data_IF_453863326282
#
_entry.id   IF_453863326282
#
_cell.length_a   1.000
_cell.length_b   1.000
_cell.length_c   1.000
_cell.angle_alpha   90.00
_cell.angle_beta   90.00
_cell.angle_gamma   90.00
#
_symmetry.space_group_name_H-M   'P 1'
#
loop_
_entity.id
_entity.type
_entity.pdbx_description
1 polymer ?
#
# COMPACT_ATOMS: atom_id res chain seq x y z
N UNK A 1 -81.34 28.74 23.88
CA UNK A 1 -80.85 28.82 22.88
C UNK A 1 -80.36 30.40 22.48
N UNK A 2 -79.06 30.41 22.15
CA UNK A 2 -78.17 31.87 22.80
C UNK A 2 -77.61 32.62 21.44
N UNK A 3 -77.99 33.71 20.95
CA UNK A 3 -77.57 34.66 20.49
C UNK A 3 -76.05 34.68 19.60
N UNK A 4 -76.32 35.23 18.44
CA UNK A 4 -75.34 36.19 17.35
C UNK A 4 -74.56 37.16 18.18
N UNK A 5 -72.88 36.81 17.69
CA UNK A 5 -72.20 38.38 17.01
C UNK A 5 -70.93 38.15 17.07
N UNK A 6 -70.33 38.90 15.85
CA UNK A 6 -69.42 39.17 16.15
C UNK A 6 -67.95 39.20 15.46
N UNK A 7 -67.98 40.01 13.95
CA UNK A 7 -66.70 40.68 13.45
C UNK A 7 -65.68 41.22 13.96
N UNK A 8 -64.29 40.51 14.51
CA UNK A 8 -63.32 41.95 13.93
C UNK A 8 -62.06 41.51 13.88
N UNK A 9 -61.19 41.89 12.38
CA UNK A 9 -59.95 41.51 12.70
C UNK A 9 -58.83 42.37 13.19
N UNK A 10 -57.39 41.78 12.93
CA UNK A 10 -56.04 42.20 13.68
C UNK A 10 -55.09 41.72 12.93
N UNK A 11 -54.41 42.32 12.16
CA UNK A 11 -53.12 43.15 11.84
C UNK A 11 -51.75 41.77 11.88
N UNK A 12 -51.30 41.52 11.39
CA UNK A 12 -49.73 41.46 11.02
C UNK A 12 -48.48 40.67 12.12
N UNK A 13 -47.95 39.66 11.49
CA UNK A 13 -46.78 39.74 11.71
C UNK A 13 -46.17 38.63 10.51
N UNK A 14 -44.83 38.50 10.19
CA UNK A 14 -44.41 37.38 9.41
C UNK A 14 -43.37 36.70 10.46
N UNK A 15 -43.17 35.79 11.27
CA UNK A 15 -42.46 35.38 11.94
C UNK A 15 -40.95 35.67 11.07
N UNK A 16 -39.52 35.76 12.07
CA UNK A 16 -38.48 35.60 11.59
C UNK A 16 -38.15 34.49 11.88
N UNK A 17 -37.90 33.55 10.83
CA UNK A 17 -36.53 32.71 11.04
C UNK A 17 -35.60 33.26 11.29
N UNK A 18 -35.23 32.91 12.34
CA UNK A 18 -33.84 33.34 12.51
C UNK A 18 -32.98 32.18 11.75
N UNK A 19 -32.73 32.64 10.62
CA UNK A 19 -31.53 32.18 9.53
C UNK A 19 -29.77 31.66 10.40
N UNK A 20 -30.31 30.48 10.97
CA UNK A 20 -28.40 30.02 11.42
C UNK A 20 -27.97 29.91 10.48
N UNK A 21 -26.89 31.32 10.32
CA UNK A 21 -25.89 31.19 9.52
C UNK A 21 -24.95 29.56 9.74
N UNK A 22 -24.94 28.25 9.06
CA UNK A 22 -23.95 27.45 9.61
C UNK A 22 -22.81 28.33 8.62
N UNK A 23 -21.50 28.75 9.88
CA UNK A 23 -20.44 28.71 8.78
C UNK A 23 -19.88 27.16 8.43
N UNK A 24 -19.90 27.14 7.32
CA UNK A 24 -19.06 26.11 6.47
C UNK A 24 -17.25 26.15 7.11
N UNK A 25 -17.53 25.86 8.36
CA UNK A 25 -15.67 25.32 8.39
C UNK A 25 -15.40 24.57 7.67
N UNK A 26 -14.40 25.52 6.32
CA UNK A 26 -13.49 25.07 5.65
C UNK A 26 -12.81 23.64 6.17
N UNK A 27 -12.89 22.62 6.10
CA UNK A 27 -12.36 21.55 6.23
C UNK A 27 -11.46 21.44 5.21
N UNK A 28 -10.46 21.91 5.72
CA UNK A 28 -9.01 21.80 4.87
C UNK A 28 -8.65 20.35 4.27
N UNK A 29 -8.66 20.25 3.42
CA UNK A 29 -8.28 18.51 3.42
C UNK A 29 -6.85 18.73 3.59
N UNK A 30 -6.16 17.80 4.59
CA UNK A 30 -5.17 17.61 4.69
C UNK A 30 -4.79 16.57 3.53
N UNK A 31 -4.11 17.30 2.49
CA UNK A 31 -3.29 16.55 1.81
C UNK A 31 -1.90 15.69 2.27
N UNK A 32 -2.63 14.24 2.44
CA UNK A 32 -1.79 13.31 2.96
C UNK A 32 -0.50 12.96 1.81
N UNK A 33 1.23 13.01 2.55
CA UNK A 33 1.96 12.75 1.68
C UNK A 33 2.27 11.21 1.49
N UNK A 34 2.11 10.76 -0.21
CA UNK A 34 2.26 9.69 -0.43
C UNK A 34 3.56 9.40 -0.80
N UNK A 35 3.96 8.32 -0.47
CA UNK A 35 5.24 7.75 -0.55
C UNK A 35 4.74 6.58 -1.62
N UNK A 36 5.94 6.18 -2.83
CA UNK A 36 5.47 5.16 -3.84
C UNK A 36 6.92 4.38 -3.48
N UNK A 37 6.48 2.50 -3.13
CA UNK A 37 7.61 2.09 -2.97
C UNK A 37 7.41 0.69 -4.13
N UNK A 38 8.23 0.31 -4.82
CA UNK A 38 8.64 -0.48 -5.63
C UNK A 38 9.02 -2.32 -5.02
N UNK A 39 8.26 -3.04 -5.15
CA UNK A 39 8.38 -4.05 -4.58
C UNK A 39 8.67 -5.18 -5.06
N UNK A 40 9.95 -5.90 -5.33
CA UNK A 40 11.05 -6.49 -6.20
C UNK A 40 10.70 -7.94 -5.77
N UNK A 41 9.50 -8.71 -6.15
CA UNK A 41 9.60 -10.14 -5.44
C UNK A 41 10.43 -11.07 -6.36
N UNK A 42 11.65 -11.85 -5.94
CA UNK A 42 12.98 -12.39 -6.80
C UNK A 42 12.16 -13.79 -6.00
N UNK A 43 11.35 -14.25 -5.34
CA UNK A 43 11.12 -15.48 -4.67
C UNK A 43 11.68 -15.80 -3.32
N UNK A 44 12.39 -17.00 -3.15
CA UNK A 44 11.86 -17.87 -1.80
C UNK A 44 10.78 -17.49 -1.08
N UNK A 45 10.46 -18.62 0.34
CA UNK A 45 9.49 -19.21 1.09
C UNK A 45 8.29 -18.04 1.40
N UNK A 46 8.81 -16.64 1.44
CA UNK A 46 7.30 -16.04 1.45
C UNK A 46 6.27 -15.65 0.89
N UNK A 47 6.42 -15.83 -0.48
CA UNK A 47 5.21 -15.59 -1.45
C UNK A 47 5.03 -17.21 -2.27
N UNK A 48 5.53 -18.62 -1.47
CA UNK A 48 4.84 -19.62 -2.01
C UNK A 48 3.78 -20.30 -1.19
N UNK A 49 3.16 -21.64 -2.22
CA UNK A 49 2.10 -21.31 -1.58
C UNK A 49 2.21 -23.16 -0.91
N UNK A 50 1.10 -23.41 -0.16
CA UNK A 50 0.81 -24.41 0.72
C UNK A 50 0.08 -25.07 -0.99
N UNK A 51 1.10 -26.68 -1.47
CA UNK A 51 0.16 -27.51 -2.23
C UNK A 51 0.71 -28.91 -2.16
N UNK A 52 -0.15 -29.37 -1.58
CA UNK A 52 -0.22 -31.27 -1.22
C UNK A 52 0.74 -31.38 -0.23
N UNK A 53 0.89 -30.34 0.95
CA UNK A 53 1.75 -30.15 1.92
C UNK A 53 2.81 -29.91 1.90
N UNK A 54 3.25 -29.40 0.82
CA UNK A 54 5.12 -28.86 0.42
C UNK A 54 4.61 -27.05 -0.51
N UNK A 55 5.32 -26.57 -0.25
CA UNK A 55 5.56 -25.12 -0.42
C UNK A 55 5.99 -24.70 -1.48
N UNK A 56 5.64 -24.64 -2.69
CA UNK A 56 6.29 -24.42 -3.71
C UNK A 56 5.74 -22.38 -4.09
N UNK A 57 7.01 -22.26 -5.17
CA UNK A 57 6.50 -21.38 -6.03
C UNK A 57 5.68 -21.28 -6.65
N UNK A 58 4.77 -19.82 -6.45
CA UNK A 58 3.82 -19.85 -7.95
C UNK A 58 3.88 -18.75 -8.03
N UNK A 59 3.30 -18.38 -9.50
CA UNK A 59 3.73 -17.67 -10.44
C UNK A 59 2.28 -16.28 -9.84
N UNK A 60 2.86 -15.27 -10.44
CA UNK A 60 1.23 -14.49 -9.84
C UNK A 60 0.56 -14.69 -8.67
N UNK A 61 0.75 -15.69 -7.77
CA UNK A 61 -0.25 -15.63 -6.52
C UNK A 61 0.11 -14.95 -5.20
N UNK A 62 1.83 -13.84 -5.20
CA UNK A 62 1.64 -13.25 -4.48
C UNK A 62 0.52 -11.72 -4.33
N UNK A 63 0.83 -11.36 -5.48
CA UNK A 63 0.07 -9.92 -5.37
C UNK A 63 -1.67 -10.66 -5.34
N UNK A 64 -2.08 -11.28 -5.95
CA UNK A 64 -3.18 -11.65 -5.40
C UNK A 64 -3.69 -11.62 -4.18
N UNK A 65 -3.22 -12.25 -3.23
CA UNK A 65 -3.00 -12.91 -2.31
C UNK A 65 -2.93 -11.76 -0.70
N UNK A 66 -2.16 -10.95 -1.79
CA UNK A 66 -1.87 -9.12 -0.66
C UNK A 66 -3.06 -8.10 -0.89
N UNK A 67 -3.73 -8.73 -2.17
CA UNK A 67 -5.02 -7.47 -2.53
C UNK A 67 -6.27 -8.44 -1.30
N UNK A 68 -5.90 -9.08 -1.04
CA UNK A 68 -7.25 -10.10 -0.61
C UNK A 68 -6.71 -10.13 1.31
N UNK A 69 -5.48 -9.22 1.61
CA UNK A 69 -5.34 -9.09 2.81
C UNK A 69 -5.36 -7.48 3.54
N UNK A 70 -6.54 -7.08 4.27
CA UNK A 70 -6.63 -5.64 4.55
C UNK A 70 -5.66 -5.21 5.02
N UNK A 71 -4.73 -5.37 5.73
CA UNK A 71 -3.06 -4.82 6.37
C UNK A 71 -2.32 -4.58 5.37
N UNK A 72 -2.20 -5.11 4.01
CA UNK A 72 -1.44 -5.14 2.89
C UNK A 72 -1.93 -4.02 1.44
N UNK A 73 -3.31 -3.91 1.64
CA UNK A 73 -3.76 -3.63 0.51
C UNK A 73 -5.56 -3.03 1.07
N UNK A 74 -5.57 -1.92 1.30
CA UNK A 74 -7.03 -1.31 2.21
C UNK A 74 -7.74 -0.39 0.69
N UNK A 75 -8.99 -0.85 1.22
CA UNK A 75 -10.17 -0.49 -0.14
C UNK A 75 -10.66 0.59 0.31
N UNK A 76 -10.72 1.03 1.54
CA UNK A 76 -11.16 2.63 2.28
C UNK A 76 -10.54 3.39 3.05
N UNK A 77 -9.74 4.13 2.01
CA UNK A 77 -8.38 5.26 2.52
C UNK A 77 -8.84 6.66 1.92
N UNK A 78 -8.18 7.42 2.64
CA UNK A 78 -8.57 8.96 2.21
C UNK A 78 -7.66 9.29 0.61
N UNK A 79 -6.90 7.97 0.57
CA UNK A 79 -6.16 8.28 -0.87
C UNK A 79 -6.66 8.76 -1.92
N UNK A 80 -6.56 10.00 -2.12
CA UNK A 80 -6.68 10.20 -3.92
C UNK A 80 -5.64 9.45 -4.84
N UNK A 81 -6.51 8.90 -5.65
CA UNK A 81 -5.49 7.79 -6.34
C UNK A 81 -5.46 8.29 -7.99
N UNK A 82 -4.76 9.15 -8.18
CA UNK A 82 -4.63 9.18 -10.07
C UNK A 82 -4.35 8.36 -11.11
N UNK A 83 -4.31 8.89 -12.15
CA UNK A 83 -4.55 7.07 -13.27
C UNK A 83 -2.94 6.91 -13.12
N UNK A 84 -2.43 7.72 -12.93
CA UNK A 84 -0.76 6.82 -13.00
C UNK A 84 -0.65 5.83 -11.37
N UNK A 85 -1.41 6.57 -10.77
CA UNK A 85 -1.70 5.23 -9.40
C UNK A 85 -2.69 4.46 -9.29
N UNK A 86 -3.78 4.16 -9.87
CA UNK A 86 -4.92 3.34 -9.92
C UNK A 86 -4.47 1.82 -9.48
N UNK A 87 -3.41 1.44 -10.19
CA UNK A 87 -3.12 0.32 -10.03
C UNK A 87 -2.02 -0.05 -9.06
N UNK A 88 -1.87 0.81 -7.87
CA UNK A 88 -1.00 0.48 -6.73
C UNK A 88 -1.75 0.13 -5.33
N UNK A 89 -1.03 -1.04 -4.97
CA UNK A 89 -1.66 -1.40 -3.83
C UNK A 89 -1.49 -0.08 -2.87
N UNK A 90 -2.67 -0.43 -1.69
CA UNK A 90 -2.46 0.81 -1.13
C UNK A 90 -2.13 -0.02 1.12
N UNK A 91 -1.12 0.30 1.15
CA UNK A 91 -0.95 -0.43 2.98
C UNK A 91 -2.11 0.46 3.77
N UNK A 92 -2.39 -0.33 4.59
CA UNK A 92 -3.01 0.22 5.31
C UNK A 92 -2.20 1.66 6.45
N UNK A 93 -2.97 2.61 6.65
CA UNK A 93 -1.95 3.34 6.96
C UNK A 93 -2.18 3.08 9.01
N UNK A 94 -0.77 3.68 9.18
CA UNK A 94 -0.54 3.77 10.47
C UNK A 94 -0.89 4.85 11.35
N UNK A 95 -1.69 4.38 12.55
CA UNK A 95 -2.38 5.67 13.18
C UNK A 95 -1.41 6.83 13.56
N UNK A 96 -0.14 6.21 13.31
CA UNK A 96 1.21 7.05 13.97
C UNK A 96 1.68 8.10 12.61
N UNK A 97 1.26 7.39 11.50
CA UNK A 97 2.17 7.51 10.12
C UNK A 97 1.89 8.75 9.52
N UNK A 98 2.13 10.07 9.07
CA UNK A 98 1.37 11.06 8.26
C UNK A 98 1.40 10.89 6.84
N UNK A 99 2.36 9.63 6.25
CA UNK A 99 2.84 9.05 4.70
C UNK A 99 1.76 8.42 4.88
N UNK A 100 0.78 7.82 3.47
CA UNK A 100 0.34 6.78 3.11
C UNK A 100 1.23 6.27 2.03
N UNK A 101 1.59 4.92 1.90
CA UNK A 101 2.96 4.12 1.54
C UNK A 101 2.06 3.42 0.48
N UNK A 102 1.90 3.64 -0.77
CA UNK A 102 1.45 3.07 -1.68
C UNK A 102 2.56 1.79 -2.58
N UNK A 103 2.32 1.39 -3.56
CA UNK A 103 3.14 0.21 -3.98
C UNK A 103 3.13 -0.70 -4.69
N UNK A 104 3.95 -0.94 -5.67
CA UNK A 104 3.52 -1.74 -6.93
C UNK A 104 4.77 -3.49 -6.54
N UNK A 105 4.22 -4.34 -7.46
CA UNK A 105 5.32 -5.58 -7.41
C UNK A 105 5.41 -5.87 -8.62
N UNK A 106 6.64 -6.11 -8.68
CA UNK A 106 7.05 -6.67 -10.16
C UNK A 106 8.24 -7.93 -9.26
N UNK A 107 7.27 -8.74 -10.27
CA UNK A 107 7.49 -10.13 -10.00
C UNK A 107 8.62 -10.78 -10.52
N UNK A 108 9.29 -11.77 -10.77
CA UNK A 108 10.72 -12.04 -11.35
C UNK A 108 10.10 -13.26 -12.08
N UNK A 109 10.59 -13.52 -13.22
CA UNK A 109 10.00 -15.14 -14.56
C UNK A 109 11.20 -15.21 -14.54
N UNK A 110 11.77 -16.51 -14.24
CA UNK A 110 11.37 -17.77 -13.29
C UNK A 110 11.78 -17.03 -11.77
N UNK A 111 10.61 -17.71 -10.79
CA UNK A 111 10.88 -17.31 -9.63
C UNK A 111 12.32 -18.05 -8.77
N UNK A 112 12.74 -17.41 -8.30
CA UNK A 112 14.40 -17.97 -7.57
C UNK A 112 14.00 -18.40 -6.67
N UNK A 113 14.69 -19.69 -6.07
CA UNK A 113 15.42 -19.98 -5.10
C UNK A 113 16.46 -19.24 -4.48
N UNK A 114 16.42 -18.71 -3.41
CA UNK A 114 17.77 -18.16 -3.27
C UNK A 114 19.18 -19.17 -3.05
N UNK A 115 19.07 -20.33 -2.97
CA UNK A 115 20.48 -21.02 -2.73
C UNK A 115 21.05 -21.40 -4.16
N UNK A 116 20.15 -20.80 -5.59
CA UNK A 116 20.87 -20.92 -6.30
C UNK A 116 20.87 -19.60 -7.27
N UNK A 117 21.08 -18.54 -6.23
CA UNK A 117 21.02 -17.25 -6.84
C UNK A 117 22.92 -17.00 -7.19
N UNK A 118 22.77 -17.02 -8.49
CA UNK A 118 24.07 -16.10 -8.89
C UNK A 118 24.24 -14.32 -9.39
N UNK A 119 25.49 -13.62 -9.84
CA UNK A 119 26.02 -12.81 -10.27
C UNK A 119 24.73 -12.05 -11.09
N UNK A 120 24.45 -12.49 -11.71
CA UNK A 120 23.58 -12.23 -12.48
C UNK A 120 22.08 -11.76 -12.30
N UNK A 121 21.50 -12.35 -11.15
CA UNK A 121 20.66 -12.72 -10.94
C UNK A 121 20.34 -11.40 -9.85
N UNK A 122 21.65 -10.82 -9.16
CA UNK A 122 21.92 -9.68 -8.94
C UNK A 122 21.90 -8.42 -9.44
N UNK A 123 22.35 -8.59 -10.61
CA UNK A 123 22.25 -7.75 -11.70
C UNK A 123 20.87 -7.39 -11.92
N UNK A 124 20.11 -8.47 -12.35
CA UNK A 124 18.79 -8.39 -12.52
C UNK A 124 18.22 -7.09 -11.44
N UNK A 125 18.18 -7.53 -10.05
CA UNK A 125 17.65 -6.99 -8.98
C UNK A 125 18.50 -5.32 -8.85
N UNK A 126 19.51 -5.11 -9.46
CA UNK A 126 19.91 -3.67 -9.12
C UNK A 126 19.78 -2.96 -10.19
N UNK A 127 19.66 -3.46 -11.80
CA UNK A 127 18.99 -3.01 -12.74
C UNK A 127 17.54 -2.59 -12.84
N UNK A 128 16.71 -3.65 -12.03
CA UNK A 128 15.05 -3.32 -11.84
C UNK A 128 15.33 -1.68 -10.55
N UNK A 129 15.86 -2.11 -9.90
CA UNK A 129 15.72 -0.81 -8.66
C UNK A 129 16.21 0.55 -9.85
N UNK A 130 17.91 0.18 -10.38
CA UNK A 130 18.10 1.59 -11.04
C UNK A 130 16.85 2.43 -12.63
N UNK A 131 16.28 1.49 -13.45
CA UNK A 131 15.46 1.37 -14.20
C UNK A 131 14.12 1.97 -13.76
N UNK A 132 13.71 2.05 -12.02
CA UNK A 132 12.59 2.30 -11.69
C UNK A 132 13.19 3.40 -10.53
N UNK A 133 14.13 4.06 -10.54
CA UNK A 133 15.16 4.48 -9.67
C UNK A 133 14.30 6.03 -9.05
N UNK A 134 13.77 6.91 -10.19
CA UNK A 134 13.10 8.02 -10.06
C UNK A 134 11.44 8.32 -10.15
N UNK A 135 11.09 6.53 -9.80
CA UNK A 135 9.51 6.98 -9.81
C UNK A 135 9.08 6.46 -8.79
N UNK A 136 9.67 5.72 -7.78
CA UNK A 136 9.87 5.53 -6.47
C UNK A 136 10.76 5.97 -5.65
N UNK A 137 10.43 6.32 -4.10
CA UNK A 137 10.90 6.79 -3.02
C UNK A 137 11.69 5.85 -2.69
N UNK A 138 11.56 4.92 -2.49
CA UNK A 138 12.41 3.01 -1.65
C UNK A 138 11.87 1.78 -2.52
N UNK A 139 12.43 0.83 -1.90
CA UNK A 139 12.49 -0.31 -2.54
C UNK A 139 12.33 -1.25 -1.84
N UNK A 140 11.82 -2.38 -1.66
CA UNK A 140 11.80 -3.32 -0.76
C UNK A 140 11.65 -4.92 -1.83
N UNK A 141 12.96 -5.79 -1.45
CA UNK A 141 13.22 -6.38 -2.24
C UNK A 141 13.08 -8.11 -1.06
N UNK A 142 11.69 -8.70 -2.28
CA UNK A 142 11.49 -10.41 -1.21
C UNK A 142 12.28 -11.29 -1.65
N UNK A 143 12.91 -11.98 -1.08
CA UNK A 143 13.89 -12.94 -1.18
C UNK A 143 14.37 -13.73 0.01
N UNK A 144 14.57 -15.07 -0.64
CA UNK A 144 14.78 -15.95 0.06
C UNK A 144 15.77 -15.79 1.05
N UNK A 145 15.71 -16.80 2.45
CA UNK A 145 16.15 -16.16 3.32
C UNK A 145 18.69 -16.91 3.74
N UNK A 146 18.46 -18.14 2.75
CA UNK A 146 19.35 -18.62 2.88
C UNK A 146 20.90 -17.92 2.56
N UNK A 147 21.06 -17.13 1.72
CA UNK A 147 21.54 -15.71 0.45
C UNK A 147 21.00 -14.81 1.00
N UNK A 148 20.58 -14.47 1.25
CA UNK A 148 19.95 -13.02 1.84
C UNK A 148 21.15 -12.03 2.05
N UNK A 149 21.69 -12.25 2.83
CA UNK A 149 23.18 -11.38 3.76
C UNK A 149 24.00 -11.26 2.29
N UNK A 150 24.42 -12.77 1.36
CA UNK A 150 25.22 -12.55 0.60
C UNK A 150 24.77 -11.37 -0.81
N UNK A 151 23.17 -11.37 -1.16
CA UNK A 151 22.81 -10.04 -2.35
C UNK A 151 22.55 -9.29 -1.75
N UNK A 152 22.52 -8.99 -0.13
CA UNK A 152 22.58 -7.19 0.39
C UNK A 152 23.98 -6.84 0.39
N UNK A 153 24.80 -8.11 0.73
CA UNK A 153 26.58 -7.43 0.40
C UNK A 153 26.74 -6.85 -1.00
N UNK A 154 26.59 -7.76 -1.89
CA UNK A 154 26.37 -7.45 -3.69
C UNK A 154 25.70 -6.26 -3.65
N UNK A 155 24.94 -6.46 -3.84
CA UNK A 155 23.92 -5.29 -3.45
C UNK A 155 24.17 -3.77 -3.30
N UNK A 156 25.04 -3.66 -1.93
CA UNK A 156 25.77 -2.73 -1.24
C UNK A 156 26.73 -1.94 -2.09
N UNK A 157 27.33 -2.76 -2.93
CA UNK A 157 28.44 -2.59 -4.27
C UNK A 157 27.94 -2.17 -5.00
N UNK A 158 27.29 -2.81 -5.92
CA UNK A 158 26.20 -2.48 -6.91
C UNK A 158 25.69 -1.18 -6.81
N UNK A 159 25.07 -0.61 -5.96
CA UNK A 159 23.83 0.39 -5.84
C UNK A 159 24.80 1.93 -5.26
N UNK A 160 25.73 2.20 -6.02
CA UNK A 160 26.64 3.03 -5.42
C UNK A 160 25.13 4.60 -5.60
N UNK A 161 25.67 5.76 -4.63
CA UNK A 161 25.30 6.48 -4.61
C UNK A 161 23.72 6.76 -4.30
N UNK A 162 23.42 5.62 -3.47
CA UNK A 162 21.88 5.63 -2.81
C UNK A 162 21.48 6.99 -1.98
N UNK A 163 20.81 7.86 -2.28
CA UNK A 163 19.41 8.64 -1.51
C UNK A 163 18.27 8.16 -1.64
N UNK A 164 18.20 6.65 -1.77
CA UNK A 164 16.34 6.33 -1.55
C UNK A 164 16.59 5.01 -0.66
N UNK A 165 15.77 4.36 0.33
CA UNK A 165 16.26 3.02 1.15
C UNK A 165 15.73 1.56 0.02
N UNK A 166 16.57 1.08 -0.23
CA UNK A 166 16.43 -0.98 -0.65
C UNK A 166 16.84 -1.16 0.89
N UNK A 167 15.67 -2.15 1.12
CA UNK A 167 15.65 -3.06 2.39
C UNK A 167 15.02 -4.28 1.61
N UNK A 168 15.90 -5.21 2.02
CA UNK A 168 16.10 -6.48 1.64
C UNK A 168 14.99 -7.30 2.92
N UNK A 169 13.96 -8.31 2.34
CA UNK A 169 13.26 -9.30 3.67
C UNK A 169 12.77 -10.53 3.37
N UNK A 170 12.39 -11.27 4.06
CA UNK A 170 12.07 -12.64 3.77
C UNK A 170 11.19 -13.21 4.54
N UNK A 171 10.73 -14.48 5.02
CA UNK A 171 10.31 -15.20 5.76
C UNK A 171 10.93 -16.75 5.81
N UNK A 172 10.57 -17.55 7.12
CA UNK A 172 10.99 -18.26 7.11
C UNK A 172 9.44 -19.51 7.09
N UNK A 173 8.22 -18.79 6.79
CA UNK A 173 7.06 -19.48 6.95
C UNK A 173 5.88 -18.30 5.70
N UNK A 174 5.58 -18.86 4.80
CA UNK A 174 4.76 -18.18 3.75
C UNK A 174 3.95 -16.84 4.39
N UNK A 175 3.80 -15.79 3.83
CA UNK A 175 2.81 -14.77 4.25
C UNK A 175 1.71 -15.06 4.73
N UNK A 176 0.99 -15.91 3.73
CA UNK A 176 -0.49 -16.39 3.93
C UNK A 176 -0.77 -16.87 5.20
N UNK A 177 0.55 -17.81 5.78
CA UNK A 177 -0.10 -18.62 6.56
C UNK A 177 -0.35 -17.82 8.03
N UNK A 178 -0.96 -18.77 9.09
CA UNK A 178 -1.71 -18.32 10.51
C UNK A 178 -0.34 -17.75 11.31
N UNK A 179 0.91 -18.49 11.05
CA UNK A 179 2.08 -18.02 11.83
C UNK A 179 3.21 -17.65 11.30
N UNK A 180 2.94 -16.87 10.30
CA UNK A 180 4.18 -16.29 9.06
C UNK A 180 4.87 -15.02 10.07
N UNK A 181 5.77 -15.28 9.54
CA UNK A 181 7.21 -14.36 10.45
C UNK A 181 7.31 -12.79 9.03
N UNK A 182 6.31 -13.40 8.21
CA UNK A 182 6.57 -12.34 7.27
C UNK A 182 5.61 -11.27 7.06
#
# INVERSE_FOLDING_TARGET
MAAANGENGRSSHPAQGSVVLMHQSSASSKSHDIAKVLVIFTGGTIGMVSQDGVYVPKASCLEEKLKAMPIFHSKNTDVVLTPETEDFLILQPSIKDRKHVIYKIVEFDPLLDSSNMIITDWIKISTAIKDNYQDYDGFVVLHGTDTMAYTASALSFMCENLGKPIILTGSQIPIFETRSDG
#
